data_IF_881642350723
#
_entry.id   IF_881642350723
#
_cell.length_a   1.000
_cell.length_b   1.000
_cell.length_c   1.000
_cell.angle_alpha   90.00
_cell.angle_beta   90.00
_cell.angle_gamma   90.00
#
_symmetry.space_group_name_H-M   'P 1'
#
loop_
_entity.id
_entity.type
_entity.pdbx_description
1 polymer ?
#
# COMPACT_ATOMS: atom_id res chain seq x y z
N UNK A 1 -14.47 -5.19 6.00
CA UNK A 1 -13.49 -5.31 3.89
C UNK A 1 -14.70 -4.21 3.24
N UNK A 2 -14.04 -3.45 2.28
CA UNK A 2 -14.55 -2.70 1.07
C UNK A 2 -14.55 -2.81 -0.24
N UNK A 3 -15.47 -2.80 -1.51
CA UNK A 3 -14.56 -2.65 -2.60
C UNK A 3 -14.46 -1.19 -3.20
N UNK A 4 -14.10 -0.65 -4.09
CA UNK A 4 -14.15 0.85 -4.18
C UNK A 4 -15.70 0.96 -5.04
N UNK A 5 -15.86 1.80 -4.71
CA UNK A 5 -17.34 2.41 -4.93
C UNK A 5 -18.56 2.11 -3.48
N UNK A 6 -18.00 1.55 -2.58
CA UNK A 6 -18.81 1.22 -1.52
C UNK A 6 -18.95 2.06 -0.51
N UNK A 7 -19.99 2.02 0.35
CA UNK A 7 -19.79 2.85 1.48
C UNK A 7 -19.21 2.16 2.78
N UNK A 8 -18.41 3.03 3.20
CA UNK A 8 -17.92 2.61 4.80
C UNK A 8 -18.98 3.32 5.85
N UNK A 9 -19.54 2.44 6.58
CA UNK A 9 -20.44 3.15 7.43
C UNK A 9 -19.88 2.73 9.22
N UNK A 10 -19.67 3.83 9.68
CA UNK A 10 -18.98 3.64 11.06
C UNK A 10 -19.57 4.32 12.30
N UNK A 11 -20.03 3.41 13.08
CA UNK A 11 -20.99 3.75 14.24
C UNK A 11 -19.96 3.42 15.95
N UNK A 12 -20.39 4.71 15.99
CA UNK A 12 -20.23 4.48 17.81
C UNK A 12 -20.75 5.18 18.80
N UNK A 13 -21.02 4.19 19.68
CA UNK A 13 -22.50 4.92 20.70
C UNK A 13 -21.50 5.42 22.20
N UNK A 14 -21.91 6.58 22.23
CA UNK A 14 -20.94 7.90 23.89
C UNK A 14 -21.51 7.41 24.62
N UNK A 15 -20.89 6.61 26.08
CA UNK A 15 -21.54 6.76 27.19
C UNK A 15 -20.74 7.21 28.13
N UNK A 16 -21.66 7.86 29.44
CA UNK A 16 -20.70 8.26 30.56
C UNK A 16 -20.02 7.06 31.01
N UNK A 17 -18.80 7.92 31.70
CA UNK A 17 -18.23 7.24 32.13
C UNK A 17 -18.26 6.88 33.58
N UNK A 18 -18.90 7.51 34.09
CA UNK A 18 -19.32 6.72 35.95
C UNK A 18 -20.86 6.28 35.78
N UNK A 19 -21.51 6.65 34.68
CA UNK A 19 -23.03 5.90 35.13
C UNK A 19 -23.19 4.73 33.89
N UNK A 20 -21.89 4.98 32.69
CA UNK A 20 -22.24 3.42 31.84
C UNK A 20 -23.37 3.92 30.99
N UNK A 21 -24.43 5.26 31.20
CA UNK A 21 -25.58 5.31 30.51
C UNK A 21 -25.37 5.97 29.21
N UNK A 22 -26.00 5.97 28.08
CA UNK A 22 -25.49 6.59 26.73
C UNK A 22 -25.75 8.78 26.60
N UNK A 23 -24.81 9.16 26.75
CA UNK A 23 -24.91 10.09 26.65
C UNK A 23 -24.36 11.05 25.43
N UNK A 24 -24.87 12.36 25.40
CA UNK A 24 -24.16 13.49 24.09
C UNK A 24 -23.73 14.12 24.25
N UNK A 25 -22.20 13.93 23.69
CA UNK A 25 -21.19 14.67 23.99
C UNK A 25 -21.38 15.93 23.29
N UNK A 26 -20.31 17.21 23.80
CA UNK A 26 -20.58 18.42 23.61
C UNK A 26 -20.06 18.60 22.19
N UNK A 27 -19.36 17.52 21.46
CA UNK A 27 -18.36 17.13 20.18
C UNK A 27 -18.20 15.73 19.78
N UNK A 28 -18.49 15.40 18.26
CA UNK A 28 -17.81 14.29 18.17
C UNK A 28 -17.46 14.28 16.73
N UNK A 29 -16.30 14.10 16.14
CA UNK A 29 -16.06 14.46 15.24
C UNK A 29 -15.10 12.82 14.50
N UNK A 30 -14.99 12.64 12.94
CA UNK A 30 -14.23 11.67 12.65
C UNK A 30 -12.91 12.28 11.80
N UNK A 31 -12.20 11.74 11.63
CA UNK A 31 -10.84 11.86 11.06
C UNK A 31 -10.97 10.20 9.87
N UNK A 32 -10.54 10.53 8.81
CA UNK A 32 -10.01 9.28 7.84
C UNK A 32 -8.95 9.17 7.27
N UNK A 33 -7.83 8.61 7.24
CA UNK A 33 -6.51 8.36 6.26
C UNK A 33 -6.46 7.46 6.11
N UNK A 34 -6.06 7.78 4.16
CA UNK A 34 -5.66 6.76 3.38
C UNK A 34 -4.26 6.04 3.79
N UNK A 35 -4.35 4.89 3.03
CA UNK A 35 -3.09 3.96 3.50
C UNK A 35 -1.49 4.83 2.98
N UNK A 36 -1.87 5.96 2.24
CA UNK A 36 -0.36 6.93 1.88
C UNK A 36 -0.01 8.08 3.12
N UNK A 37 -1.10 7.90 3.97
CA UNK A 37 -1.37 8.86 5.18
C UNK A 37 -2.07 10.26 4.70
N UNK A 38 -2.48 10.40 3.61
CA UNK A 38 -3.32 11.66 2.84
C UNK A 38 -4.64 11.38 3.83
N UNK A 39 -5.06 12.59 4.71
CA UNK A 39 -5.81 12.71 5.16
C UNK A 39 -7.23 12.88 4.33
N UNK A 40 -8.11 11.94 4.10
CA UNK A 40 -9.66 12.37 3.31
C UNK A 40 -10.22 12.65 4.21
N UNK A 41 -10.67 12.56 5.18
CA UNK A 41 -11.46 13.51 6.27
C UNK A 41 -10.78 14.00 7.04
N UNK A 42 -11.19 15.42 7.67
CA UNK A 42 -10.56 15.90 8.68
C UNK A 42 -11.71 16.13 9.62
N UNK A 43 -11.21 15.91 10.82
CA UNK A 43 -12.46 16.27 11.95
C UNK A 43 -13.63 16.77 11.67
N UNK A 44 -14.83 15.99 10.72
CA UNK A 44 -15.96 16.16 10.22
C UNK A 44 -16.66 15.52 11.22
N UNK A 45 -17.76 16.33 11.78
CA UNK A 45 -18.65 15.98 12.88
C UNK A 45 -19.60 15.17 12.32
N UNK A 46 -19.94 13.68 13.25
CA UNK A 46 -20.63 12.86 13.20
C UNK A 46 -22.20 13.27 12.70
N UNK A 47 -23.08 12.64 12.42
CA UNK A 47 -24.55 12.74 12.38
C UNK A 47 -24.94 11.95 13.49
N UNK A 48 -26.06 12.45 14.46
CA UNK A 48 -26.80 11.54 15.13
C UNK A 48 -28.45 12.26 14.79
N UNK A 49 -29.05 10.81 14.83
CA UNK A 49 -30.59 10.76 14.44
C UNK A 49 -31.43 11.92 15.54
N UNK A 50 -31.18 12.09 16.25
CA UNK A 50 -31.44 12.97 17.08
C UNK A 50 -32.52 11.67 17.71
N UNK A 51 -33.14 11.23 17.67
CA UNK A 51 -34.10 10.08 18.25
C UNK A 51 -33.38 9.30 19.47
N UNK A 52 -32.07 8.74 19.29
CA UNK A 52 -31.39 7.93 20.32
C UNK A 52 -29.73 8.83 20.86
N UNK A 53 -30.32 8.77 22.23
CA UNK A 53 -28.83 9.65 23.04
C UNK A 53 -27.87 8.68 22.80
N UNK A 54 -26.54 9.12 22.07
CA UNK A 54 -25.48 8.80 22.65
C UNK A 54 -24.74 8.28 21.14
N UNK A 55 -25.59 7.87 20.02
CA UNK A 55 -25.84 7.44 18.97
C UNK A 55 -25.31 7.67 17.74
N UNK A 56 -24.19 7.44 17.33
CA UNK A 56 -23.84 8.72 16.18
C UNK A 56 -23.27 7.72 15.20
N UNK A 57 -23.59 8.01 13.84
CA UNK A 57 -22.95 7.64 12.52
C UNK A 57 -22.35 8.72 11.64
N UNK A 58 -21.06 7.81 10.80
CA UNK A 58 -20.60 8.51 9.49
C UNK A 58 -20.36 7.81 8.12
N UNK A 59 -21.14 8.30 7.25
CA UNK A 59 -20.70 7.41 5.89
C UNK A 59 -19.55 7.85 5.24
N UNK A 60 -18.93 7.45 4.55
CA UNK A 60 -17.73 7.34 4.05
C UNK A 60 -17.89 6.62 2.47
N UNK A 61 -18.13 7.51 1.38
CA UNK A 61 -18.58 6.97 0.00
C UNK A 61 -16.81 6.44 -0.41
N UNK A 62 -16.74 5.20 -0.70
CA UNK A 62 -15.23 4.68 -1.09
C UNK A 62 -14.84 5.62 -2.59
N UNK A 63 -13.92 6.62 -3.00
CA UNK A 63 -14.02 6.56 -4.74
C UNK A 63 -13.52 5.48 -5.14
N UNK A 64 -14.26 5.34 -6.80
CA UNK A 64 -13.84 4.19 -7.44
C UNK A 64 -12.21 4.50 -7.62
N UNK A 65 -11.59 5.38 -7.25
CA UNK A 65 -10.01 5.18 -7.35
C UNK A 65 -9.13 4.86 -6.28
N UNK A 66 -9.91 5.20 -5.27
CA UNK A 66 -9.39 5.10 -3.91
C UNK A 66 -7.89 3.70 -3.84
N UNK A 67 -7.11 4.12 -3.26
CA UNK A 67 -6.28 3.27 -3.26
C UNK A 67 -6.31 1.90 -2.36
N UNK A 68 -6.66 0.61 -2.46
CA UNK A 68 -5.94 -0.37 -1.98
C UNK A 68 -5.24 -0.70 -1.03
N UNK A 69 -5.85 -0.85 0.54
CA UNK A 69 -4.81 -0.85 1.38
C UNK A 69 -5.71 -0.91 2.81
N UNK A 70 -5.30 -0.39 4.11
CA UNK A 70 -5.94 -0.20 5.19
C UNK A 70 -5.81 1.22 5.08
N UNK A 71 -7.10 1.65 5.85
CA UNK A 71 -7.45 3.29 5.92
C UNK A 71 -7.54 2.98 7.48
N UNK A 72 -7.11 4.02 8.06
CA UNK A 72 -6.76 4.76 9.17
C UNK A 72 -8.63 5.59 9.67
N UNK A 73 -9.01 5.14 10.80
CA UNK A 73 -10.31 5.83 11.20
C UNK A 73 -9.80 6.20 12.95
N UNK A 74 -10.00 7.48 12.84
CA UNK A 74 -10.05 8.48 14.50
C UNK A 74 -11.11 9.22 14.53
N UNK A 75 -11.54 8.56 15.58
CA UNK A 75 -12.78 9.46 16.61
C UNK A 75 -12.77 10.23 17.39
N UNK A 76 -12.82 11.29 17.48
CA UNK A 76 -12.38 12.11 19.09
C UNK A 76 -14.12 12.51 19.66
N UNK A 77 -14.00 12.32 20.62
CA UNK A 77 -15.40 13.06 21.03
C UNK A 77 -15.23 13.54 22.71
N UNK A 78 -15.68 14.34 22.70
CA UNK A 78 -15.25 15.29 23.79
C UNK A 78 -16.78 16.07 24.44
N UNK A 79 -16.77 15.66 26.06
CA UNK A 79 -17.86 15.87 27.39
C UNK A 79 -17.28 16.17 28.27
N UNK A 80 -17.50 17.67 28.09
CA UNK A 80 -16.89 18.81 29.61
C UNK A 80 -15.40 18.65 28.78
N UNK A 81 -14.41 18.46 29.74
CA UNK A 81 -13.21 18.82 29.90
C UNK A 81 -12.65 17.58 29.66
N UNK A 82 -13.17 16.47 28.99
CA UNK A 82 -12.64 15.26 29.11
C UNK A 82 -12.91 15.28 27.33
N UNK A 83 -11.81 14.43 26.19
CA UNK A 83 -11.93 14.32 25.41
C UNK A 83 -11.20 12.86 24.97
N UNK A 84 -11.75 12.11 24.41
CA UNK A 84 -11.85 10.36 24.22
C UNK A 84 -11.09 10.01 22.92
N UNK A 85 -10.26 9.31 22.41
CA UNK A 85 -10.03 9.12 21.30
C UNK A 85 -10.38 7.71 21.07
N UNK A 86 -11.34 7.63 20.01
CA UNK A 86 -11.25 5.79 19.55
C UNK A 86 -10.61 5.86 18.30
N UNK A 87 -10.33 4.36 17.82
CA UNK A 87 -9.20 4.38 16.83
C UNK A 87 -9.84 2.66 16.37
N UNK A 88 -9.91 2.80 15.14
CA UNK A 88 -10.41 1.91 14.47
C UNK A 88 -9.40 2.06 12.53
N UNK A 89 -9.92 1.07 12.00
CA UNK A 89 -9.18 0.78 10.27
C UNK A 89 -10.73 0.16 9.92
N UNK A 90 -10.65 -0.06 8.74
CA UNK A 90 -11.33 -0.91 7.29
C UNK A 90 -10.77 -1.02 6.35
N UNK A 91 -10.74 -1.57 5.71
CA UNK A 91 -9.72 -2.52 3.92
C UNK A 91 -10.59 -2.37 3.41
N UNK A 92 -9.91 -1.75 1.88
CA UNK A 92 -10.06 -1.85 0.46
C UNK A 92 -9.21 -2.93 -0.45
N UNK A 93 -9.92 -3.47 -0.55
CA UNK A 93 -9.64 -4.61 -1.35
C UNK A 93 -10.39 -5.10 -2.85
N UNK A 94 -9.59 -5.94 -4.05
CA UNK A 94 -10.47 -5.89 -5.27
C UNK A 94 -11.05 -7.43 -5.20
N UNK A 95 -12.22 -7.41 -5.21
CA UNK A 95 -13.15 -8.66 -4.29
C UNK A 95 -13.12 -9.74 -5.69
N UNK A 96 -12.10 -9.39 -6.67
CA UNK A 96 -11.99 -10.41 -8.02
C UNK A 96 -10.53 -11.48 -7.01
N UNK A 97 -9.93 -10.50 -6.20
CA UNK A 97 -8.61 -11.58 -5.25
C UNK A 97 -9.90 -12.67 -4.47
N UNK A 98 -10.76 -12.41 -3.82
CA UNK A 98 -11.79 -13.72 -3.03
C UNK A 98 -11.99 -14.40 -4.25
N UNK A 99 -12.51 -14.23 -4.57
CA UNK A 99 -13.28 -15.18 -6.46
C UNK A 99 -12.22 -15.96 -6.49
N UNK A 100 -11.14 -15.75 -6.83
CA UNK A 100 -9.68 -16.47 -6.99
C UNK A 100 -9.11 -17.53 -5.97
N UNK A 101 -9.25 -16.90 -5.04
CA UNK A 101 -8.91 -17.83 -3.42
C UNK A 101 -10.09 -18.44 -3.33
N UNK A 102 -11.33 -18.38 -3.79
CA UNK A 102 -12.20 -19.38 -3.47
C UNK A 102 -12.33 -20.55 -4.95
N UNK A 103 -11.79 -20.41 -5.86
CA UNK A 103 -12.20 -21.21 -7.00
C UNK A 103 -10.73 -21.86 -6.83
N UNK A 104 -9.37 -21.35 -6.33
CA UNK A 104 -8.06 -22.03 -6.18
C UNK A 104 -8.37 -23.41 -5.14
N UNK A 105 -8.85 -23.17 -4.02
CA UNK A 105 -8.93 -23.44 -2.63
C UNK A 105 -10.03 -24.43 -2.09
N UNK A 106 -11.56 -23.94 -3.53
CA UNK A 106 -12.45 -24.63 -3.71
C UNK A 106 -13.52 -24.87 -2.25
N UNK A 107 -13.23 -23.62 -1.45
CA UNK A 107 -13.34 -23.27 -0.14
C UNK A 107 -14.97 -22.84 -0.61
N UNK A 108 -15.80 -23.17 -0.26
CA UNK A 108 -16.96 -22.16 -0.15
C UNK A 108 -17.25 -21.16 0.65
N UNK A 109 -18.45 -20.17 0.46
CA UNK A 109 -18.58 -18.91 1.50
C UNK A 109 -19.58 -19.60 2.63
N UNK A 110 -19.97 -20.49 2.84
CA UNK A 110 -20.53 -21.47 3.92
C UNK A 110 -19.80 -21.96 5.32
N UNK A 111 -18.26 -22.21 4.30
CA UNK A 111 -17.42 -22.70 5.65
C UNK A 111 -16.27 -21.56 6.24
N UNK A 112 -16.41 -20.96 5.23
CA UNK A 112 -15.25 -19.81 5.71
C UNK A 112 -16.24 -17.97 5.04
N UNK A 113 -15.98 -17.28 5.66
CA UNK A 113 -16.73 -15.64 5.30
C UNK A 113 -16.22 -15.14 4.38
N UNK A 114 -16.70 -13.96 3.40
CA UNK A 114 -16.08 -13.52 2.22
C UNK A 114 -14.53 -12.02 2.99
N UNK A 115 -15.08 -11.93 4.41
CA UNK A 115 -14.37 -11.06 5.00
C UNK A 115 -12.80 -11.77 5.44
N UNK A 116 -13.54 -13.40 6.07
CA UNK A 116 -11.82 -13.94 6.47
C UNK A 116 -11.05 -14.19 5.48
N UNK A 117 -11.47 -14.24 4.11
CA UNK A 117 -10.74 -14.29 2.92
C UNK A 117 -10.05 -13.90 2.45
N UNK A 118 -10.96 -12.57 2.85
CA UNK A 118 -10.59 -11.24 1.90
C UNK A 118 -9.52 -10.80 3.07
N UNK A 119 -9.33 -11.10 4.59
CA UNK A 119 -7.98 -10.51 5.43
C UNK A 119 -6.80 -11.86 5.02
N UNK A 120 -7.45 -13.20 4.67
CA UNK A 120 -5.96 -13.33 4.42
C UNK A 120 -5.75 -13.26 2.72
N UNK A 121 -6.22 -12.63 2.40
CA UNK A 121 -5.68 -12.01 0.78
C UNK A 121 -4.84 -10.43 1.02
N UNK A 122 -5.24 -10.11 1.86
CA UNK A 122 -4.43 -8.87 2.31
C UNK A 122 -3.36 -9.17 2.90
N UNK A 123 -3.34 -10.13 4.15
CA UNK A 123 -2.16 -10.60 5.05
C UNK A 123 -1.05 -11.34 3.89
N UNK A 124 -1.51 -11.99 2.66
CA UNK A 124 -0.71 -12.87 1.88
C UNK A 124 -0.12 -11.70 0.82
N UNK A 125 -0.75 -10.52 1.03
CA UNK A 125 0.17 -9.53 -0.32
C UNK A 125 0.60 -8.82 0.36
N UNK A 126 0.69 -8.91 1.80
CA UNK A 126 1.70 -7.70 2.67
C UNK A 126 2.54 -8.78 2.49
N UNK A 127 2.42 -9.68 2.96
CA UNK A 127 3.63 -10.67 3.07
C UNK A 127 4.90 -10.18 1.45
N UNK A 128 4.09 -10.53 1.05
CA UNK A 128 4.71 -10.57 -0.58
C UNK A 128 5.62 -8.91 -0.72
N UNK A 129 4.63 -7.89 -0.72
CA UNK A 129 5.48 -7.00 -0.85
C UNK A 129 6.71 -6.39 -0.06
N UNK A 130 6.82 -7.40 1.24
CA UNK A 130 8.00 -7.10 2.10
C UNK A 130 9.22 -7.63 1.08
N UNK A 131 9.21 -8.36 -0.01
CA UNK A 131 10.18 -9.28 -0.76
C UNK A 131 10.04 -8.93 -2.16
N UNK A 132 9.16 -8.03 -2.48
CA UNK A 132 9.10 -7.68 -4.07
C UNK A 132 9.27 -6.03 -4.36
N UNK A 133 10.19 -5.57 -4.98
CA UNK A 133 10.76 -4.30 -5.40
C UNK A 133 10.62 -4.30 -6.71
N UNK A 134 9.97 -3.04 -7.80
CA UNK A 134 10.57 -3.07 -8.78
C UNK A 134 11.35 -2.07 -9.15
N UNK A 135 12.24 -2.37 -10.34
CA UNK A 135 13.67 -1.81 -10.44
C UNK A 135 13.04 -0.77 -11.69
N UNK A 136 13.27 0.23 -11.61
CA UNK A 136 12.89 1.29 -12.76
C UNK A 136 14.07 1.73 -13.78
N UNK A 137 14.23 1.22 -14.68
CA UNK A 137 15.40 1.66 -15.54
C UNK A 137 15.11 2.75 -16.21
N UNK A 138 16.13 4.28 -16.21
CA UNK A 138 15.76 5.00 -16.83
C UNK A 138 14.49 5.32 -17.78
N UNK A 139 13.67 5.36 -16.43
CA UNK A 139 12.28 6.64 -16.55
C UNK A 139 12.70 7.93 -16.53
N UNK A 140 11.88 8.90 -17.49
CA UNK A 140 11.96 10.38 -17.53
C UNK A 140 11.29 10.62 -15.98
N UNK A 141 12.04 11.26 -15.02
CA UNK A 141 10.79 12.35 -13.63
C UNK A 141 9.69 13.12 -14.72
N UNK A 142 8.25 12.88 -13.33
CA UNK A 142 7.15 14.18 -13.73
C UNK A 142 7.33 15.38 -13.10
N UNK A 143 6.59 16.19 -13.04
CA UNK A 143 6.52 17.41 -12.94
C UNK A 143 6.39 17.25 -11.32
N UNK A 144 6.63 17.69 -10.62
CA UNK A 144 6.47 18.09 -8.99
C UNK A 144 4.83 19.13 -9.35
N UNK A 145 3.94 18.67 -8.65
CA UNK A 145 2.21 19.20 -8.50
C UNK A 145 2.84 20.59 -8.01
N UNK A 146 3.78 21.38 -7.56
CA UNK A 146 4.17 22.60 -6.56
C UNK A 146 4.53 23.36 -7.58
N UNK A 147 5.30 22.63 -8.68
CA UNK A 147 6.63 23.79 -9.40
C UNK A 147 5.97 23.70 -10.73
N UNK A 148 5.05 23.08 -11.25
CA UNK A 148 3.93 22.46 -12.07
C UNK A 148 5.57 22.81 -13.66
N UNK A 149 6.27 22.96 -13.31
CA UNK A 149 7.72 22.52 -14.82
C UNK A 149 8.56 21.38 -14.65
N UNK A 150 8.92 20.94 -15.49
CA UNK A 150 10.32 20.30 -15.70
C UNK A 150 11.23 20.62 -15.61
N UNK A 151 12.60 20.42 -16.54
CA UNK A 151 13.45 21.24 -15.98
C UNK A 151 13.59 22.22 -17.24
N UNK A 152 13.78 23.39 -16.46
CA UNK A 152 13.63 24.64 -17.69
C UNK A 152 14.97 25.63 -17.82
N UNK A 153 15.50 25.03 -17.06
CA UNK A 153 17.43 25.90 -16.35
C UNK A 153 17.29 26.60 -15.11
N UNK A 154 15.93 26.25 -13.83
CA UNK A 154 16.27 27.05 -12.96
C UNK A 154 15.32 25.94 -12.24
N UNK A 155 14.17 24.91 -12.05
CA UNK A 155 13.42 24.50 -11.40
C UNK A 155 14.82 22.51 -11.36
N UNK A 156 14.45 22.59 -10.35
CA UNK A 156 15.58 21.26 -10.13
C UNK A 156 14.60 20.22 -9.24
N UNK A 157 13.43 20.53 -9.03
CA UNK A 157 12.49 19.59 -7.82
C UNK A 157 11.31 18.92 -9.28
N UNK A 158 11.61 17.31 -9.08
CA UNK A 158 10.41 16.86 -9.71
C UNK A 158 9.83 15.82 -8.97
N UNK A 159 9.29 14.91 -9.52
CA UNK A 159 9.08 13.35 -8.68
C UNK A 159 8.73 12.22 -10.23
N UNK A 160 9.55 11.11 -8.96
CA UNK A 160 9.65 9.56 -10.08
C UNK A 160 8.01 9.14 -10.23
N UNK A 161 8.19 8.39 -11.20
CA UNK A 161 6.78 8.20 -11.72
C UNK A 161 5.84 7.54 -10.70
N UNK A 162 6.80 6.06 -10.09
CA UNK A 162 6.33 5.23 -9.37
C UNK A 162 6.67 5.25 -7.87
N UNK A 163 6.04 5.35 -7.22
CA UNK A 163 6.03 5.58 -5.65
C UNK A 163 5.14 4.62 -4.63
N UNK A 164 5.45 4.21 -3.66
CA UNK A 164 7.02 4.91 -2.71
C UNK A 164 8.25 4.77 -3.76
N UNK A 165 9.42 5.62 -3.62
CA UNK A 165 10.57 5.12 -3.71
C UNK A 165 11.19 4.17 -2.62
N UNK A 166 11.39 3.20 -2.93
CA UNK A 166 11.89 1.78 -1.99
C UNK A 166 13.19 2.14 -1.36
N UNK A 167 13.54 1.56 0.42
CA UNK A 167 15.10 1.63 0.49
C UNK A 167 15.19 0.24 -0.02
N UNK A 168 16.19 -0.56 -0.74
CA UNK A 168 16.64 -1.06 -1.35
C UNK A 168 17.40 -1.79 -0.37
N UNK A 169 18.19 -1.15 0.84
CA UNK A 169 19.07 -1.88 1.59
C UNK A 169 18.39 -2.20 2.97
N UNK A 170 17.62 -1.79 3.36
CA UNK A 170 16.76 -1.85 4.34
C UNK A 170 17.42 -1.17 5.54
N UNK A 171 17.76 -0.02 5.44
CA UNK A 171 18.93 0.87 6.45
C UNK A 171 17.96 2.10 7.14
N UNK A 172 16.79 1.99 6.24
CA UNK A 172 15.74 2.87 6.93
C UNK A 172 15.53 4.34 6.02
N UNK A 173 16.52 4.94 5.25
CA UNK A 173 16.75 5.96 4.90
C UNK A 173 16.74 5.26 3.43
N UNK A 174 16.34 6.12 2.34
CA UNK A 174 16.97 6.42 0.96
C UNK A 174 17.01 7.37 0.05
N UNK A 175 18.31 7.02 -0.13
CA UNK A 175 19.42 7.96 -0.45
C UNK A 175 19.90 7.54 -2.43
N UNK A 176 19.68 9.28 -2.65
CA UNK A 176 20.45 9.25 -3.59
C UNK A 176 21.64 9.91 -3.96
N UNK A 177 22.15 9.78 -5.06
CA UNK A 177 24.09 10.53 -4.72
C UNK A 177 24.07 11.81 -4.23
N UNK A 178 23.26 12.55 -4.53
CA UNK A 178 23.33 13.79 -3.92
C UNK A 178 23.51 14.05 -2.03
N UNK A 179 22.29 12.78 -1.47
CA UNK A 179 22.39 12.81 -0.16
C UNK A 179 23.09 11.72 0.81
N UNK A 180 24.16 11.04 -0.15
CA UNK A 180 24.72 9.65 0.60
C UNK A 180 25.59 10.39 1.38
N UNK A 181 25.65 10.37 2.69
CA UNK A 181 26.59 10.70 3.34
C UNK A 181 27.54 10.05 4.30
N UNK A 182 27.87 8.54 3.80
CA UNK A 182 28.86 6.99 4.02
C UNK A 182 28.91 6.79 2.44
N UNK A 183 30.31 6.38 2.53
CA UNK A 183 31.06 5.30 1.27
C UNK A 183 30.33 3.86 1.49
N UNK A 184 29.39 3.23 2.53
CA UNK A 184 28.64 2.11 2.96
C UNK A 184 26.62 2.32 2.33
N UNK A 185 26.82 3.46 2.27
CA UNK A 185 25.26 3.69 2.01
C UNK A 185 24.93 3.28 0.49
N UNK A 186 23.98 2.53 0.61
CA UNK A 186 23.25 2.73 -1.01
C UNK A 186 22.52 3.09 -1.89
N UNK A 187 22.60 3.50 -2.98
CA UNK A 187 22.30 4.64 -3.80
C UNK A 187 20.96 3.78 -4.50
N UNK A 188 19.74 4.19 -4.07
CA UNK A 188 18.43 3.73 -4.10
C UNK A 188 18.04 5.00 -5.68
N UNK A 189 18.21 6.00 -5.59
CA UNK A 189 18.11 6.47 -7.07
C UNK A 189 19.05 7.04 -7.48
N UNK A 190 19.55 6.78 -8.76
CA UNK A 190 20.60 7.70 -9.67
C UNK A 190 20.39 7.93 -10.54
N UNK A 191 20.98 8.76 -11.93
CA UNK A 191 20.35 8.99 -12.98
C UNK A 191 21.05 9.76 -13.57
N UNK A 192 20.60 10.13 -15.10
CA UNK A 192 21.89 11.17 -15.84
C UNK A 192 20.94 12.07 -16.73
N UNK A 193 21.65 12.70 -17.33
CA UNK A 193 20.82 13.87 -18.58
C UNK A 193 21.94 13.82 -20.04
N UNK A 194 21.23 13.99 -21.03
CA UNK A 194 21.97 14.55 -22.05
C UNK A 194 21.71 15.91 -22.41
N UNK A 195 22.85 16.59 -22.89
CA UNK A 195 22.39 17.51 -23.58
C UNK A 195 22.47 17.84 -25.07
N UNK A 196 22.14 19.09 -25.84
CA UNK A 196 21.72 18.56 -26.90
C UNK A 196 22.34 18.50 -27.87
N UNK A 197 23.45 17.38 -27.72
CA UNK A 197 24.50 16.39 -28.93
C UNK A 197 24.18 15.11 -28.27
N UNK A 198 23.09 15.01 -27.17
CA UNK A 198 22.85 13.60 -26.75
C UNK A 198 24.33 13.08 -26.03
N UNK A 199 25.30 13.83 -25.58
CA UNK A 199 26.39 13.37 -24.49
C UNK A 199 25.51 13.41 -23.30
N UNK A 200 26.16 12.01 -22.54
CA UNK A 200 25.81 11.80 -21.40
C UNK A 200 26.24 12.28 -20.11
N UNK A 201 25.70 12.80 -19.37
CA UNK A 201 26.24 13.51 -18.19
C UNK A 201 25.70 13.03 -16.89
N UNK A 202 26.47 12.63 -15.86
CA UNK A 202 25.50 12.13 -14.21
C UNK A 202 25.21 13.22 -13.57
N UNK A 203 24.07 13.02 -13.28
CA UNK A 203 22.96 13.86 -12.72
C UNK A 203 23.20 13.69 -10.95
N UNK A 204 23.54 14.87 -10.48
CA UNK A 204 23.30 14.61 -8.87
C UNK A 204 21.97 15.05 -8.11
N UNK A 205 21.62 13.14 -7.61
CA UNK A 205 20.10 13.40 -7.11
C UNK A 205 19.70 13.36 -5.85
N UNK A 206 19.30 14.24 -5.11
CA UNK A 206 18.79 13.88 -3.73
C UNK A 206 17.35 13.61 -3.12
N UNK A 207 17.04 12.46 -2.84
CA UNK A 207 15.93 11.78 -2.56
C UNK A 207 14.99 13.22 -0.80
N UNK A 208 14.23 13.80 -1.21
CA UNK A 208 13.27 15.27 -0.44
C UNK A 208 12.29 14.12 0.43
N UNK A 209 11.78 13.09 -0.48
CA UNK A 209 10.55 12.61 0.51
C UNK A 209 10.31 11.16 -0.67
N UNK A 210 10.72 10.05 0.11
CA UNK A 210 10.61 8.63 -0.75
C UNK A 210 9.25 8.26 -0.89
N UNK A 211 8.55 8.85 -0.28
CA UNK A 211 6.97 8.37 0.04
C UNK A 211 6.27 8.93 -1.46
N UNK A 212 6.21 10.55 -1.61
CA UNK A 212 5.67 11.22 -3.10
C UNK A 212 6.24 10.95 -3.75
N UNK A 213 7.69 10.17 -3.68
CA UNK A 213 8.76 10.07 -4.91
C UNK A 213 9.38 11.59 -5.69
N UNK A 214 9.35 13.17 -4.00
CA UNK A 214 10.10 14.01 -4.58
C UNK A 214 11.44 14.03 -4.57
N UNK A 215 12.38 14.01 -5.45
CA UNK A 215 13.36 14.35 -5.52
C UNK A 215 13.93 15.68 -5.80
N UNK A 216 15.25 16.07 -5.92
CA UNK A 216 16.00 17.20 -6.50
C UNK A 216 17.01 16.71 -7.46
N UNK A 217 16.97 17.21 -8.41
CA UNK A 217 18.33 16.62 -9.38
C UNK A 217 18.95 18.05 -9.97
N UNK A 218 20.03 17.85 -10.41
CA UNK A 218 21.23 18.64 -10.80
C UNK A 218 21.92 18.71 -11.16
N UNK A 219 23.20 19.36 -11.78
CA UNK A 219 24.44 18.53 -12.88
C UNK A 219 25.32 18.21 -11.51
N UNK A 220 26.41 17.63 -11.90
CA UNK A 220 27.35 17.28 -10.26
C UNK A 220 27.95 18.61 -9.93
N UNK A 221 27.99 20.12 -10.68
CA UNK A 221 28.18 20.90 -9.75
C UNK A 221 27.51 21.63 -9.05
N UNK A 222 26.16 21.19 -8.82
CA UNK A 222 24.56 21.52 -8.29
C UNK A 222 23.78 22.60 -8.63
N UNK A 223 24.66 23.01 -9.74
CA UNK A 223 23.36 24.08 -10.97
C UNK A 223 22.14 23.03 -11.31
N UNK A 224 21.05 23.83 -11.80
CA UNK A 224 20.14 23.34 -12.41
C UNK A 224 20.58 22.88 -13.58
N UNK A 225 19.94 21.88 -14.46
CA UNK A 225 20.06 21.10 -15.65
C UNK A 225 20.01 21.83 -16.53
N UNK A 226 20.51 22.21 -17.85
CA UNK A 226 20.35 23.47 -18.79
C UNK A 226 18.71 23.12 -19.09
N UNK A 227 18.13 24.08 -19.70
CA UNK A 227 16.80 24.26 -20.50
C UNK A 227 17.20 23.65 -21.76
N UNK A 228 18.29 23.28 -22.50
CA UNK A 228 18.92 23.25 -23.63
C UNK A 228 18.91 21.25 -23.73
N UNK A 229 18.96 21.32 -22.37
CA UNK A 229 18.97 18.87 -22.38
C UNK A 229 17.77 18.65 -23.53
N UNK A 230 18.01 17.04 -23.71
CA UNK A 230 17.42 16.46 -24.51
C UNK A 230 15.93 15.56 -23.92
N UNK A 231 16.55 15.29 -22.53
CA UNK A 231 16.10 13.90 -21.81
C UNK A 231 17.19 14.00 -20.24
N UNK A 232 16.39 13.92 -19.75
CA UNK A 232 16.85 13.62 -17.91
C UNK A 232 16.09 12.15 -17.55
N UNK A 233 17.04 11.12 -17.08
CA UNK A 233 16.58 9.79 -16.85
C UNK A 233 16.82 9.37 -15.37
N UNK A 234 16.13 8.99 -14.60
CA UNK A 234 16.52 8.29 -13.33
C UNK A 234 15.95 6.91 -13.47
N UNK A 235 16.96 5.94 -12.87
CA UNK A 235 16.84 4.35 -12.20
C UNK A 235 16.65 4.47 -11.01
N UNK A 236 15.18 3.72 -9.67
CA UNK A 236 15.57 3.52 -8.73
C UNK A 236 14.35 2.64 -8.30
N UNK A 237 14.31 2.10 -7.31
CA UNK A 237 13.38 0.91 -7.04
C UNK A 237 12.45 1.43 -6.46
N UNK A 238 10.60 1.05 -6.33
CA UNK A 238 9.73 1.74 -6.13
C UNK A 238 9.07 0.08 -5.34
N UNK A 239 8.01 0.59 -4.24
CA UNK A 239 7.23 -0.79 -3.89
C UNK A 239 6.21 -0.52 -4.59
N UNK A 240 5.36 -1.72 -4.38
CA UNK A 240 4.05 -1.89 -5.45
C UNK A 240 2.71 -1.22 -4.64
N UNK A 241 2.08 -0.53 -5.33
CA UNK A 241 1.34 -0.30 -4.84
C UNK A 241 0.26 -1.52 -4.06
N UNK A 242 -0.32 -1.61 -3.50
CA UNK A 242 -1.57 -2.60 -2.62
C UNK A 242 -2.26 -2.93 -3.88
N UNK A 243 -2.09 -4.33 -3.95
CA UNK A 243 -3.42 -4.73 -5.39
C UNK A 243 -3.70 -4.30 -6.90
N UNK A 244 -2.31 -3.22 -6.84
CA UNK A 244 -2.68 -3.11 -8.28
C UNK A 244 -1.58 -3.76 -9.53
N UNK A 245 -0.78 -4.43 -9.52
CA UNK A 245 0.12 -5.36 -9.47
C UNK A 245 -0.56 -6.75 -10.50
N UNK A 246 -1.37 -7.04 -10.98
CA UNK A 246 -1.91 -8.32 -11.34
C UNK A 246 -1.27 -9.68 -10.92
N UNK A 247 0.20 -9.75 -11.26
CA UNK A 247 1.08 -10.51 -10.69
C UNK A 247 1.10 -10.98 -9.72
N UNK A 248 1.51 -9.66 -8.59
CA UNK A 248 1.51 -9.98 -7.36
C UNK A 248 -0.01 -10.46 -6.85
N UNK A 249 -1.30 -9.85 -7.54
CA UNK A 249 -2.47 -10.30 -6.77
C UNK A 249 -2.42 -11.74 -7.24
N UNK A 250 -2.24 -12.50 -8.44
CA UNK A 250 -2.21 -13.57 -8.57
C UNK A 250 -1.51 -14.31 -7.73
N UNK A 251 -0.40 -14.19 -7.27
CA UNK A 251 0.49 -14.70 -6.40
C UNK A 251 0.16 -14.66 -4.89
N UNK A 252 -0.39 -13.58 -4.36
CA UNK A 252 -1.00 -13.45 -3.31
C UNK A 252 -2.06 -14.15 -3.23
N UNK A 253 -3.04 -14.55 -4.44
CA UNK A 253 -4.12 -15.87 -4.06
C UNK A 253 -4.05 -16.98 -4.08
N UNK A 254 -2.42 -17.10 -4.89
CA UNK A 254 -1.94 -18.84 -4.15
C UNK A 254 -1.20 -18.47 -3.00
N UNK A 255 -1.02 -17.58 -2.35
CA UNK A 255 -0.73 -17.32 -1.58
C UNK A 255 -2.00 -17.89 0.33
N UNK A 256 -2.72 -17.00 -0.25
CA UNK A 256 -3.83 -16.94 0.71
C UNK A 256 -4.59 -17.99 0.46
N UNK A 257 -4.40 -18.75 -0.68
CA UNK A 257 -4.83 -20.18 -0.44
C UNK A 257 -4.84 -21.54 -0.02
N UNK A 258 -3.07 -21.31 0.16
CA UNK A 258 -2.23 -21.84 0.73
C UNK A 258 -2.95 -21.98 2.09
N UNK A 259 -2.83 -20.64 2.77
CA UNK A 259 -3.02 -20.44 4.00
C UNK A 259 -4.31 -20.74 4.68
N UNK A 260 -5.46 -20.42 4.18
CA UNK A 260 -6.47 -21.25 4.04
C UNK A 260 -6.76 -22.68 4.01
N UNK A 261 -5.86 -23.23 3.21
CA UNK A 261 -6.21 -24.82 3.51
C UNK A 261 -5.59 -25.18 4.41
N UNK A 262 -4.24 -24.70 5.15
CA UNK A 262 -3.59 -25.19 6.65
C UNK A 262 -4.55 -24.78 7.10
N UNK A 263 -5.54 -23.53 7.42
CA UNK A 263 -6.22 -23.21 8.66
C UNK A 263 -7.37 -23.93 8.83
N UNK A 264 -7.59 -24.53 7.83
CA UNK A 264 -8.86 -25.74 7.47
C UNK A 264 -8.41 -26.98 8.21
N UNK A 265 -6.95 -27.28 7.54
CA UNK A 265 -6.33 -28.83 8.19
C UNK A 265 -6.59 -28.90 9.39
N UNK A 266 -5.95 -27.74 9.80
CA UNK A 266 -5.65 -27.93 11.34
C UNK A 266 -7.12 -28.30 12.46
N UNK A 267 -8.13 -27.12 11.97
CA UNK A 267 -9.27 -27.59 12.72
C UNK A 267 -10.18 -28.13 12.00
N UNK A 268 -9.61 -29.44 11.48
CA UNK A 268 -10.61 -30.79 10.81
C UNK A 268 -9.71 -32.10 11.45
N UNK A 269 -8.23 -31.56 11.93
CA UNK A 269 -7.14 -32.56 12.68
C UNK A 269 -8.00 -33.11 13.84
N UNK A 270 -8.60 -32.41 14.35
CA UNK A 270 -9.18 -32.11 15.68
C UNK A 270 -10.82 -33.48 15.81
N UNK A 271 -11.49 -33.59 14.53
CA UNK A 271 -12.33 -34.86 14.46
C UNK A 271 -12.66 -35.80 13.49
N UNK A 272 -11.73 -35.85 12.46
CA UNK A 272 -11.85 -36.58 11.31
C UNK A 272 -10.90 -38.15 11.75
N UNK A 273 -11.49 -39.50 11.35
CA UNK A 273 -11.43 -40.56 11.01
C UNK A 273 -11.04 -40.79 9.56
N UNK A 274 -11.04 -40.22 8.62
CA UNK A 274 -11.67 -40.41 7.41
C UNK A 274 -10.02 -39.80 6.43
N UNK A 275 -9.03 -39.28 7.13
CA UNK A 275 -8.09 -38.86 7.12
C UNK A 275 -7.01 -38.96 4.99
N UNK A 276 -6.77 -40.33 5.05
CA UNK A 276 -5.55 -40.69 4.50
C UNK A 276 -6.08 -40.13 2.87
N UNK A 277 -6.78 -40.25 2.17
CA UNK A 277 -7.49 -39.88 0.86
C UNK A 277 -7.38 -37.83 0.76
N UNK A 278 -8.24 -37.64 1.66
CA UNK A 278 -8.48 -36.00 1.60
C UNK A 278 -6.75 -35.07 2.52
N UNK A 279 -6.32 -35.53 2.81
CA UNK A 279 -4.66 -35.59 3.21
C UNK A 279 -3.80 -34.94 2.00
N UNK A 280 -3.43 -36.59 1.56
CA UNK A 280 -2.51 -36.72 0.06
C UNK A 280 -3.31 -34.97 -0.84
N UNK A 281 -4.83 -35.08 -1.00
CA UNK A 281 -4.94 -34.35 -1.90
C UNK A 281 -4.92 -32.58 -1.76
N UNK A 282 -4.64 -32.35 -0.32
CA UNK A 282 -4.65 -31.06 0.27
C UNK A 282 -3.31 -30.81 0.26
N UNK A 283 -1.99 -31.84 0.68
CA UNK A 283 -0.57 -31.46 0.11
C UNK A 283 -0.71 -31.59 -1.32
N UNK A 284 -0.54 -32.43 -2.13
CA UNK A 284 -0.53 -31.81 -3.46
C UNK A 284 -0.80 -30.58 -4.26
N UNK A 285 -2.22 -29.79 -3.09
CA UNK A 285 -2.49 -28.38 -3.37
C UNK A 285 -1.65 -27.50 -2.82
N UNK A 286 -1.02 -27.66 -1.93
CA UNK A 286 -0.42 -27.05 -1.16
C UNK A 286 0.70 -26.77 -1.96
N UNK A 287 1.57 -27.83 -1.95
CA UNK A 287 2.74 -27.57 -2.17
C UNK A 287 2.65 -26.88 -4.31
N UNK A 288 1.62 -26.79 -4.98
CA UNK A 288 1.32 -26.32 -6.27
C UNK A 288 1.07 -24.97 -5.63
N UNK A 289 0.36 -24.45 -4.94
CA UNK A 289 0.16 -23.10 -4.83
C UNK A 289 1.55 -22.67 -4.32
N UNK A 290 2.36 -23.21 -3.63
CA UNK A 290 3.32 -22.79 -2.76
C UNK A 290 5.04 -22.11 -4.19
N UNK A 291 4.70 -23.82 -4.72
CA UNK A 291 5.08 -23.72 -5.93
C UNK A 291 5.13 -22.15 -7.17
N UNK A 292 4.01 -22.23 -7.47
CA UNK A 292 2.30 -21.39 -8.51
C UNK A 292 3.39 -19.72 -7.68
N UNK A 293 3.55 -19.43 -6.42
CA UNK A 293 2.99 -18.20 -5.65
C UNK A 293 5.18 -17.89 -5.96
N UNK A 294 5.83 -18.68 -5.50
CA UNK A 294 7.30 -18.83 -5.82
C UNK A 294 7.88 -18.58 -7.59
N UNK A 295 7.01 -19.48 -7.81
CA UNK A 295 7.20 -18.87 -9.95
C UNK A 295 6.67 -17.60 -10.18
N UNK A 296 6.16 -16.67 -9.36
CA UNK A 296 5.68 -15.42 -9.80
C UNK A 296 6.38 -14.66 -9.25
N UNK A 297 6.79 -14.62 -7.90
CA UNK A 297 7.85 -13.82 -7.76
C UNK A 297 9.22 -14.00 -8.17
N UNK A 298 9.44 -15.29 -8.48
CA UNK A 298 11.13 -15.20 -9.14
C UNK A 298 11.06 -14.86 -10.59
N UNK A 299 9.65 -14.17 -10.93
CA UNK A 299 9.49 -13.51 -12.67
C UNK A 299 9.59 -11.63 -12.10
N UNK A 300 9.11 -11.27 -10.67
CA UNK A 300 8.68 -10.15 -10.12
C UNK A 300 10.77 -9.79 -9.47
N UNK A 301 11.04 -10.49 -8.87
CA UNK A 301 12.24 -10.16 -8.17
C UNK A 301 13.48 -10.17 -9.50
N UNK A 302 13.39 -11.09 -10.51
CA UNK A 302 14.56 -10.81 -11.48
C UNK A 302 14.51 -9.36 -11.86
N UNK A 303 15.56 -8.97 -11.57
CA UNK A 303 16.06 -7.55 -12.40
C UNK A 303 15.66 -7.59 -13.87
N UNK A 304 15.28 -6.99 -14.73
CA UNK A 304 15.54 -6.90 -16.33
C UNK A 304 16.41 -6.61 -16.88
N UNK A 305 17.66 -7.19 -16.16
CA UNK A 305 19.34 -6.86 -16.35
C UNK A 305 19.91 -7.97 -16.91
N UNK A 306 19.48 -8.13 -17.63
CA UNK A 306 20.32 -9.25 -18.70
C UNK A 306 20.39 -8.57 -20.18
N UNK A 307 21.26 -7.74 -20.85
CA UNK A 307 21.02 -7.51 -22.08
C UNK A 307 21.67 -5.71 -22.70
N UNK A 308 22.60 -5.62 -22.61
CA UNK A 308 23.53 -4.60 -23.27
C UNK A 308 25.01 -5.39 -23.36
#
# INVERSE_FOLDING_TARGET
MFERGETFSHFVTVRNYTSTDKENPDSIKITITAPDDVVLVNALGMTSDGATVGEYWYNYNIPADALYGEYAVEVDTVSGTSTTTERGHFIVIPWDIVDKIRTYSGVNKESVSDDDVATLAFEAYGELLEEAYIYHTYESPICDPDYCALFNGTNTVVRAKHTPIADHDFDGEVYGIGNVSRNTDYIDVAGFWLDSDYAKHEATITVNDSVTGRITITQSDGTAIPSTHTGVYIRYWSEWEMFNNRLLRDAAAYLASHNLLLKMTDAHTATAADLPSNQRKIEISLNRFERKCNQIMEKISKPLCEGV
#
